data_IF_495838012115
#
_entry.id   IF_495838012115
#
_cell.length_a   1.000
_cell.length_b   1.000
_cell.length_c   1.000
_cell.angle_alpha   90.00
_cell.angle_beta   90.00
_cell.angle_gamma   90.00
#
_symmetry.space_group_name_H-M   'P 1'
#
loop_
_entity.id
_entity.type
_entity.pdbx_description
1 polymer ?
#
# COMPACT_ATOMS: atom_id res chain seq x y z
N UNK A 1 18.13 -3.05 16.53
CA UNK A 1 16.79 -2.13 15.53
C UNK A 1 16.82 -3.28 14.25
N UNK A 2 15.21 -4.06 14.21
CA UNK A 2 14.65 -4.67 13.18
C UNK A 2 14.04 -3.56 12.24
N UNK A 3 14.34 -3.81 11.02
CA UNK A 3 13.52 -2.95 9.86
C UNK A 3 12.33 -3.55 9.40
N UNK A 4 11.68 -3.43 9.86
CA UNK A 4 10.21 -4.38 10.03
C UNK A 4 9.24 -3.51 8.69
N UNK A 5 9.49 -2.23 8.59
CA UNK A 5 9.29 -1.35 7.16
C UNK A 5 9.64 -2.44 6.00
N UNK A 6 10.85 -2.61 6.00
CA UNK A 6 11.92 -3.16 4.77
C UNK A 6 11.78 -4.83 4.63
N UNK A 7 11.35 -5.06 5.60
CA UNK A 7 10.55 -6.99 6.07
C UNK A 7 9.29 -6.67 4.82
N UNK A 8 8.12 -5.89 5.60
CA UNK A 8 6.73 -6.05 4.90
C UNK A 8 6.79 -5.18 3.09
N UNK A 9 8.06 -4.57 2.82
CA UNK A 9 7.90 -4.10 1.67
C UNK A 9 8.43 -5.37 0.97
N UNK A 10 9.63 -5.89 1.27
CA UNK A 10 9.73 -7.07 0.58
C UNK A 10 8.82 -7.98 0.37
N UNK A 11 8.13 -8.07 1.50
CA UNK A 11 7.13 -9.29 1.51
C UNK A 11 5.49 -8.74 0.43
N UNK A 12 5.47 -7.79 0.34
CA UNK A 12 4.25 -6.67 -0.41
C UNK A 12 5.14 -7.17 -2.06
N UNK A 13 6.54 -6.47 -1.95
CA UNK A 13 6.64 -6.98 -3.63
C UNK A 13 6.29 -8.23 -4.66
N UNK A 14 6.66 -9.31 -3.34
CA UNK A 14 6.71 -10.69 -3.95
C UNK A 14 5.04 -10.84 -3.99
N UNK A 15 4.10 -10.66 -3.26
CA UNK A 15 2.94 -10.38 -3.12
C UNK A 15 1.90 -10.73 -4.20
N UNK A 16 1.47 -11.56 -4.45
CA UNK A 16 0.30 -11.60 -6.08
C UNK A 16 -0.91 -11.27 -5.69
N UNK A 17 -1.57 -11.83 -4.43
CA UNK A 17 -2.68 -11.22 -3.59
C UNK A 17 -2.43 -10.89 -2.46
N UNK A 18 -2.82 -10.01 -1.73
CA UNK A 18 -2.90 -9.07 -0.79
C UNK A 18 -3.11 -10.02 0.78
N UNK A 19 -2.68 -10.61 1.71
CA UNK A 19 -2.95 -11.00 2.75
C UNK A 19 -4.40 -10.66 3.35
N UNK A 20 -4.68 -11.57 4.10
CA UNK A 20 -5.87 -11.06 4.74
C UNK A 20 -6.04 -10.38 5.93
N UNK A 21 -7.04 -9.35 6.27
CA UNK A 21 -6.51 -8.43 7.11
C UNK A 21 -6.80 -9.01 8.29
N UNK A 22 -7.16 -10.13 8.62
CA UNK A 22 -7.22 -10.90 9.76
C UNK A 22 -5.82 -11.20 10.33
N UNK A 23 -5.09 -11.41 9.55
CA UNK A 23 -3.65 -12.02 9.44
C UNK A 23 -2.47 -10.97 9.85
N UNK A 24 -2.59 -10.01 8.88
CA UNK A 24 -2.45 -8.32 9.11
C UNK A 24 -2.33 -7.72 10.37
N UNK A 25 -3.35 -8.20 11.07
CA UNK A 25 -3.15 -7.43 12.51
C UNK A 25 -2.00 -7.79 13.26
N UNK A 26 -1.44 -8.87 13.43
CA UNK A 26 -0.36 -9.22 13.98
C UNK A 26 0.58 -8.69 13.28
N UNK A 27 0.59 -7.83 12.83
CA UNK A 27 1.91 -7.14 12.41
C UNK A 27 2.11 -6.15 12.83
N UNK A 28 2.95 -5.06 13.26
CA UNK A 28 3.21 -3.47 13.54
C UNK A 28 2.91 -2.57 12.19
N UNK A 29 2.74 -1.61 12.68
CA UNK A 29 2.27 -0.61 11.39
C UNK A 29 3.13 -0.13 10.63
N UNK A 30 4.42 -0.36 10.97
CA UNK A 30 5.76 -0.26 10.09
C UNK A 30 5.88 -1.83 9.00
N UNK A 31 5.56 -2.50 9.54
CA UNK A 31 5.21 -3.83 8.31
C UNK A 31 4.12 -3.74 7.55
N UNK A 32 3.15 -3.07 7.89
CA UNK A 32 2.07 -3.22 7.09
C UNK A 32 2.02 -2.53 6.43
N UNK A 33 2.28 -0.95 6.68
CA UNK A 33 3.15 0.14 5.67
C UNK A 33 3.76 0.33 4.39
N UNK A 34 4.98 -1.24 5.02
CA UNK A 34 5.86 -1.54 4.13
C UNK A 34 5.29 -2.27 2.59
N UNK A 35 4.75 -3.06 3.65
CA UNK A 35 4.15 -4.57 2.71
C UNK A 35 3.22 -3.68 1.33
N UNK A 36 2.16 -2.50 2.13
CA UNK A 36 0.99 -2.03 1.02
C UNK A 36 2.12 -1.26 0.26
N UNK A 37 3.11 -0.42 0.55
CA UNK A 37 3.64 -0.10 -0.57
C UNK A 37 4.48 -0.74 -1.59
N UNK A 38 5.11 -2.22 -1.24
CA UNK A 38 5.46 -3.26 -1.63
C UNK A 38 4.88 -3.91 -2.80
N UNK A 39 3.60 -3.86 -2.33
CA UNK A 39 2.53 -4.52 -2.93
C UNK A 39 1.67 -3.72 -4.35
N UNK A 40 1.72 -2.29 -3.88
CA UNK A 40 0.99 -1.16 -4.83
C UNK A 40 2.31 -0.97 -5.46
N UNK A 41 3.19 -1.13 -5.48
CA UNK A 41 4.32 -1.03 -6.25
C UNK A 41 4.60 -2.12 -7.34
N UNK A 42 4.30 -3.44 -6.80
CA UNK A 42 4.43 -4.63 -7.81
C UNK A 42 3.31 -4.53 -8.43
N UNK A 43 2.23 -4.46 -7.85
CA UNK A 43 1.00 -4.47 -8.79
C UNK A 43 0.53 -3.73 -9.53
N UNK A 44 1.47 -2.13 -9.87
CA UNK A 44 1.28 -1.35 -10.68
C UNK A 44 2.42 -1.45 -12.21
N UNK A 45 3.58 -1.91 -11.56
CA UNK A 45 4.31 -2.84 -12.69
C UNK A 45 4.14 -4.04 -13.39
N UNK A 46 2.97 -4.94 -12.59
CA UNK A 46 2.57 -6.19 -13.23
C UNK A 46 1.17 -5.17 -13.92
N UNK A 47 0.50 -4.62 -13.84
CA UNK A 47 -0.61 -4.76 -14.94
C UNK A 47 -0.36 -3.48 -15.38
N UNK A 48 0.41 -2.48 -15.59
CA UNK A 48 0.46 -1.75 -16.22
C UNK A 48 0.00 0.04 -16.25
N UNK A 49 -0.58 -0.34 -14.30
CA UNK A 49 -1.70 0.95 -14.82
C UNK A 49 -1.03 0.92 -12.72
N UNK A 50 -0.72 2.25 -12.67
CA UNK A 50 -0.47 2.98 -11.66
C UNK A 50 -1.76 3.45 -10.55
N UNK A 51 -2.27 4.07 -11.13
CA UNK A 51 -3.86 4.54 -10.64
C UNK A 51 -4.77 3.57 -10.08
N UNK A 52 -4.83 2.27 -10.79
CA UNK A 52 -5.41 1.05 -10.39
C UNK A 52 -4.49 0.76 -8.96
N UNK A 53 -3.07 0.31 -9.18
CA UNK A 53 -2.63 0.12 -8.24
C UNK A 53 -2.32 1.16 -6.87
N UNK A 54 -2.80 2.46 -7.23
CA UNK A 54 -2.87 3.24 -5.74
C UNK A 54 -4.20 3.29 -5.26
N UNK A 55 -5.03 3.38 -6.24
CA UNK A 55 -6.52 3.22 -5.35
C UNK A 55 -6.31 1.69 -4.73
N UNK A 56 -6.14 0.39 -5.07
CA UNK A 56 -6.07 -0.75 -4.26
C UNK A 56 -4.79 -0.69 -2.98
N UNK A 57 -4.12 0.07 -2.89
CA UNK A 57 -3.19 0.56 -1.57
C UNK A 57 -4.06 1.35 -0.91
N UNK A 58 -5.06 2.35 -1.37
CA UNK A 58 -5.94 3.09 -0.20
C UNK A 58 -7.20 1.89 0.30
N UNK A 59 -7.33 1.33 -0.13
CA UNK A 59 -8.41 0.01 0.12
C UNK A 59 -8.27 -0.88 1.34
N UNK A 60 -6.27 -1.43 1.01
CA UNK A 60 -5.30 -2.27 1.59
C UNK A 60 -5.36 -1.40 2.68
N UNK A 61 -4.73 -0.31 2.53
CA UNK A 61 -3.92 0.41 3.96
C UNK A 61 -5.30 0.63 4.74
N UNK A 62 -6.83 0.81 4.55
CA UNK A 62 -7.75 1.35 5.51
C UNK A 62 -8.24 -0.52 6.20
N UNK A 63 -8.09 -1.21 5.05
CA UNK A 63 -8.27 -2.81 5.84
C UNK A 63 -7.52 -3.25 6.51
N UNK A 64 -6.14 -2.77 6.74
CA UNK A 64 -4.86 -2.90 7.90
C UNK A 64 -5.00 -2.06 8.91
N UNK A 65 -5.94 -1.32 8.98
CA UNK A 65 -5.63 -0.02 9.86
C UNK A 65 -5.13 0.66 9.97
N UNK A 66 -4.22 1.04 8.66
CA UNK A 66 -3.35 2.42 8.70
C UNK A 66 -4.17 3.32 8.78
N UNK A 67 -3.74 4.66 9.34
CA UNK A 67 -4.14 6.02 9.18
C UNK A 67 -4.16 6.16 7.60
N UNK A 68 -5.28 7.23 7.04
CA UNK A 68 -5.43 7.55 5.45
C UNK A 68 -4.00 8.13 5.04
N UNK A 69 -2.95 8.97 6.13
CA UNK A 69 -2.14 9.82 5.90
C UNK A 69 -0.85 8.70 6.01
N UNK A 70 -0.62 7.43 6.49
CA UNK A 70 0.41 7.17 6.74
C UNK A 70 1.54 6.39 5.55
N UNK A 71 0.67 6.07 4.09
CA UNK A 71 1.19 5.93 3.14
C UNK A 71 1.37 6.85 2.18
N UNK A 72 0.43 8.02 2.04
CA UNK A 72 0.04 9.01 1.30
C UNK A 72 1.08 9.33 0.56
N UNK A 73 2.17 10.00 1.23
CA UNK A 73 3.66 10.58 0.57
C UNK A 73 4.18 9.22 -0.48
N UNK A 74 4.02 8.30 -0.78
CA UNK A 74 4.67 6.85 -1.42
C UNK A 74 3.73 7.12 -2.65
N UNK A 75 2.98 7.98 -2.48
CA UNK A 75 1.61 8.34 -4.03
C UNK A 75 2.17 10.30 -4.43
N UNK A 76 2.82 10.31 -3.42
CA UNK A 76 3.14 11.51 -3.88
C UNK A 76 4.69 11.89 -5.02
N UNK A 77 4.01 12.18 -5.96
CA UNK A 77 5.23 12.49 -7.42
C UNK A 77 4.82 14.17 -7.95
N UNK A 78 6.45 14.80 -8.18
CA UNK A 78 5.88 16.02 -8.59
C UNK A 78 5.58 15.86 -10.20
N UNK A 79 5.64 14.53 -10.82
CA UNK A 79 5.21 14.17 -12.06
C UNK A 79 3.89 14.04 -12.17
N UNK A 80 3.46 13.93 -11.67
CA UNK A 80 2.11 12.53 -11.51
C UNK A 80 1.12 13.17 -10.14
N UNK A 81 0.61 14.16 -10.09
CA UNK A 81 -0.70 14.26 -8.77
C UNK A 81 -1.67 13.75 -8.66
N UNK A 82 -2.46 12.69 -9.61
CA UNK A 82 -2.97 12.12 -9.59
C UNK A 82 -2.84 11.03 -8.71
N UNK A 83 -1.77 9.88 -8.33
CA UNK A 83 -1.56 9.36 -7.81
C UNK A 83 -2.38 9.10 -6.67
N UNK A 84 -1.67 10.24 -5.77
CA UNK A 84 -2.37 10.38 -4.58
C UNK A 84 -3.67 10.50 -4.02
N UNK A 85 -4.44 11.13 -5.45
CA UNK A 85 -5.78 11.55 -5.15
C UNK A 85 -6.45 9.75 -5.61
N UNK A 86 -6.08 8.95 -6.35
CA UNK A 86 -6.51 7.74 -6.74
C UNK A 86 -6.41 6.83 -5.39
N UNK A 87 -5.27 7.13 -4.67
CA UNK A 87 -5.49 6.09 -3.27
C UNK A 87 -6.01 7.05 -2.39
N UNK A 88 -6.11 8.41 -2.24
CA UNK A 88 -7.28 8.68 -1.44
C UNK A 88 -8.63 7.97 -1.93
N UNK A 89 -8.73 8.03 -3.11
CA UNK A 89 -10.45 7.29 -3.35
C UNK A 89 -10.82 6.06 -3.15
N UNK A 90 -9.52 5.29 -3.04
CA UNK A 90 -9.55 3.89 -2.65
C UNK A 90 -9.86 3.68 -1.24
N UNK A 91 -8.86 4.84 -0.67
CA UNK A 91 -9.53 4.81 0.99
C UNK A 91 -10.70 4.36 1.30
N UNK A 92 -11.13 5.56 1.02
CA UNK A 92 -12.34 5.89 1.22
C UNK A 92 -14.05 5.36 0.21
N UNK A 93 -13.54 4.26 0.14
CA UNK A 93 -14.54 3.25 -0.85
C UNK A 93 -15.31 2.47 0.23
N UNK A 94 -14.55 1.69 1.27
CA UNK A 94 -14.93 0.77 2.28
C UNK A 94 -15.20 1.53 3.22
#
# INVERSE_FOLDING_TARGET
>A
MTNHFGEGLMDGVKCYEPCPAGDMQRYCLDYRRGYVCGFAYSLGKRIDDRYLAACRAGELARQYGLAREAIAEFFLSSEDSQLQYYYYHGYERI
#
